data_IF_319336330444
#
_entry.id   IF_319336330444
#
_cell.length_a   1.000
_cell.length_b   1.000
_cell.length_c   1.000
_cell.angle_alpha   90.00
_cell.angle_beta   90.00
_cell.angle_gamma   90.00
#
_symmetry.space_group_name_H-M   'P 1'
#
loop_
_entity.id
_entity.type
_entity.pdbx_description
1 polymer ?
#
# COMPACT_ATOMS: atom_id res chain seq x y z
N UNK A 1 -0.10 -9.93 -61.98
CA UNK A 1 -0.40 -10.48 -60.72
C UNK A 1 0.65 -10.71 -59.47
N UNK A 2 2.47 -11.37 -59.76
CA UNK A 2 2.70 -11.01 -58.28
C UNK A 2 2.82 -9.64 -58.02
N UNK A 3 3.47 -8.62 -58.84
CA UNK A 3 3.75 -7.56 -58.13
C UNK A 3 2.19 -6.86 -57.42
N UNK A 4 1.49 -7.06 -57.67
CA UNK A 4 0.23 -6.83 -57.27
C UNK A 4 0.27 -7.42 -55.49
N UNK A 5 0.59 -8.72 -55.58
CA UNK A 5 0.60 -9.47 -54.27
C UNK A 5 1.83 -9.11 -53.31
N UNK A 6 3.03 -8.33 -53.71
CA UNK A 6 3.78 -8.05 -53.25
C UNK A 6 3.80 -7.16 -52.18
N UNK A 7 2.57 -5.56 -53.23
CA UNK A 7 2.77 -4.79 -52.66
C UNK A 7 1.51 -4.75 -51.48
N UNK A 8 0.41 -5.34 -51.85
CA UNK A 8 -0.55 -5.91 -50.80
C UNK A 8 0.29 -6.54 -49.17
N UNK A 9 1.19 -7.78 -49.49
CA UNK A 9 1.91 -8.00 -48.60
C UNK A 9 2.84 -7.15 -47.73
N UNK A 10 3.64 -5.78 -48.27
CA UNK A 10 4.37 -4.78 -47.87
C UNK A 10 3.15 -4.06 -47.33
N UNK A 11 2.14 -3.76 -47.36
CA UNK A 11 1.29 -2.66 -46.95
C UNK A 11 0.82 -3.45 -45.54
N UNK A 12 0.54 -4.71 -46.26
CA UNK A 12 0.00 -5.38 -45.04
C UNK A 12 0.94 -5.69 -43.74
N UNK A 13 2.40 -5.88 -44.12
CA UNK A 13 3.07 -5.90 -43.36
C UNK A 13 3.69 -4.50 -42.51
N UNK A 14 3.18 -3.28 -43.03
CA UNK A 14 3.42 -2.17 -42.68
C UNK A 14 1.82 -1.69 -41.70
N UNK A 15 1.05 -1.97 -41.96
CA UNK A 15 -0.30 -1.83 -41.14
C UNK A 15 -0.10 -2.56 -39.90
N UNK A 16 0.54 -3.71 -39.86
CA UNK A 16 0.43 -4.58 -38.72
C UNK A 16 1.79 -3.78 -37.75
N UNK A 17 3.12 -3.15 -38.64
CA UNK A 17 4.25 -2.98 -37.84
C UNK A 17 3.84 -1.71 -37.24
N UNK A 18 3.21 -0.69 -37.66
CA UNK A 18 3.27 0.63 -37.58
C UNK A 18 2.61 1.05 -36.24
N UNK A 19 1.74 0.06 -35.55
CA UNK A 19 1.18 0.78 -33.80
C UNK A 19 2.50 0.70 -33.09
N UNK A 20 3.17 -0.42 -33.31
CA UNK A 20 4.35 -0.95 -32.57
C UNK A 20 5.67 -0.05 -32.57
N UNK A 21 5.74 0.22 -33.71
CA UNK A 21 7.40 1.36 -33.75
C UNK A 21 6.80 2.80 -33.25
N UNK A 22 5.41 3.24 -33.45
CA UNK A 22 4.72 4.20 -32.61
C UNK A 22 5.48 4.31 -31.54
N UNK A 23 4.55 3.28 -30.73
CA UNK A 23 4.66 2.92 -29.32
C UNK A 23 5.87 2.95 -28.96
N UNK A 24 6.46 2.41 -29.39
CA UNK A 24 8.29 2.47 -28.89
C UNK A 24 8.77 3.78 -29.29
N UNK A 25 8.54 4.24 -30.41
CA UNK A 25 9.13 5.94 -30.43
C UNK A 25 8.60 6.82 -28.94
N UNK A 26 7.27 6.71 -28.92
CA UNK A 26 6.83 7.28 -28.01
C UNK A 26 6.68 7.14 -26.59
N UNK A 27 7.12 6.03 -26.10
CA UNK A 27 7.75 5.29 -24.80
C UNK A 27 9.36 5.57 -24.56
N UNK A 28 9.42 5.41 -22.82
CA UNK A 28 10.52 4.41 -22.57
C UNK A 28 10.63 3.76 -22.09
N UNK A 29 11.57 2.76 -21.99
CA UNK A 29 11.77 1.60 -20.88
C UNK A 29 12.45 1.92 -19.30
N UNK A 30 12.47 1.49 -18.46
CA UNK A 30 12.59 1.52 -17.03
C UNK A 30 12.73 0.10 -16.33
N UNK A 31 13.46 -0.44 -15.44
CA UNK A 31 12.87 -1.48 -14.78
C UNK A 31 12.77 -1.19 -13.25
N UNK A 32 12.76 -1.85 -12.31
CA UNK A 32 12.28 -1.67 -11.13
C UNK A 32 12.58 -3.14 -10.35
N UNK A 33 12.97 -2.93 -9.58
CA UNK A 33 13.57 -4.05 -8.95
C UNK A 33 12.43 -4.44 -6.97
N UNK A 34 11.88 -5.63 -7.37
CA UNK A 34 10.79 -6.10 -6.06
C UNK A 34 11.30 -7.19 -5.69
N UNK A 35 11.32 -7.48 -4.37
CA UNK A 35 11.20 -8.37 -3.11
C UNK A 35 11.00 -9.88 -3.81
N UNK A 36 9.40 -9.99 -4.40
CA UNK A 36 8.99 -10.68 -5.24
C UNK A 36 7.85 -10.00 -6.37
N UNK A 37 7.54 -10.75 -7.42
CA UNK A 37 6.83 -10.58 -8.34
C UNK A 37 4.81 -10.24 -7.78
N UNK A 38 4.69 -10.70 -6.58
CA UNK A 38 3.55 -10.60 -6.08
C UNK A 38 2.07 -10.33 -7.31
N UNK A 39 2.65 -11.59 -7.82
CA UNK A 39 1.43 -12.07 -8.92
C UNK A 39 1.53 -10.77 -9.71
N UNK A 40 2.57 -9.92 -10.35
CA UNK A 40 2.21 -9.20 -11.32
C UNK A 40 2.67 -10.20 -13.05
N UNK A 41 1.68 -9.75 -13.80
CA UNK A 41 1.96 -10.36 -14.88
C UNK A 41 2.86 -9.46 -16.17
N UNK A 42 2.77 -10.01 -17.66
CA UNK A 42 3.37 -8.96 -18.43
C UNK A 42 2.10 -8.62 -18.65
N UNK A 43 2.02 -7.27 -19.30
CA UNK A 43 0.97 -6.62 -20.14
C UNK A 43 0.35 -5.98 -19.33
N UNK A 44 0.46 -5.98 -18.02
CA UNK A 44 -0.46 -5.41 -16.84
C UNK A 44 -0.01 -3.53 -17.08
N UNK A 45 -1.32 -3.01 -17.04
CA UNK A 45 -1.11 -1.48 -17.02
C UNK A 45 0.28 -0.82 -16.10
N UNK A 46 1.09 0.09 -16.24
CA UNK A 46 1.75 1.59 -15.62
C UNK A 46 0.56 2.28 -15.30
N UNK A 47 0.47 3.11 -14.11
CA UNK A 47 0.16 4.29 -13.51
C UNK A 47 1.52 4.73 -13.03
N UNK A 48 1.45 6.02 -13.87
CA UNK A 48 1.72 7.12 -13.16
C UNK A 48 1.36 8.34 -12.59
N UNK A 49 1.65 8.46 -11.17
CA UNK A 49 1.08 9.01 -10.60
C UNK A 49 -0.66 9.43 -10.14
N UNK A 50 -1.63 8.35 -10.32
CA UNK A 50 -2.45 7.45 -10.75
C UNK A 50 -3.07 7.53 -12.33
N UNK A 51 -2.53 8.21 -12.79
CA UNK A 51 -2.98 8.11 -14.43
C UNK A 51 -2.51 7.16 -15.14
N UNK A 52 -3.10 6.57 -15.96
CA UNK A 52 -2.47 5.26 -17.00
C UNK A 52 -1.16 6.10 -18.04
N UNK A 53 0.04 5.32 -17.66
CA UNK A 53 1.06 6.26 -18.50
C UNK A 53 1.61 5.12 -19.59
N UNK A 54 1.48 3.31 -19.29
CA UNK A 54 1.94 2.68 -20.17
C UNK A 54 1.87 1.16 -19.88
N UNK A 55 2.42 0.18 -19.82
CA UNK A 55 2.51 -1.30 -19.46
C UNK A 55 3.78 -2.05 -19.13
N UNK A 56 3.87 -2.82 -18.12
CA UNK A 56 4.71 -3.45 -18.14
C UNK A 56 5.28 -4.99 -19.21
N UNK A 57 6.27 -5.22 -19.70
CA UNK A 57 6.61 -5.53 -20.45
C UNK A 57 7.24 -6.97 -19.91
N UNK A 58 8.09 -7.08 -19.01
CA UNK A 58 8.44 -8.85 -18.87
C UNK A 58 8.81 -8.60 -17.32
N UNK A 59 8.86 -9.59 -16.73
CA UNK A 59 9.76 -10.05 -15.28
C UNK A 59 10.78 -10.82 -15.71
N UNK A 60 12.12 -10.79 -14.81
CA UNK A 60 13.23 -11.42 -15.01
C UNK A 60 13.12 -11.91 -13.71
N UNK A 61 13.26 -13.01 -12.89
CA UNK A 61 13.90 -13.20 -11.18
C UNK A 61 15.39 -13.47 -11.28
N UNK A 62 16.11 -12.67 -10.80
CA UNK A 62 17.31 -12.15 -10.35
C UNK A 62 17.68 -12.68 -9.01
N UNK A 63 18.18 -13.67 -8.90
CA UNK A 63 18.47 -14.35 -7.61
C UNK A 63 17.66 -14.12 -6.53
N UNK A 64 17.27 -13.35 -5.43
CA UNK A 64 16.84 -13.22 -4.17
C UNK A 64 15.85 -12.02 -4.88
N UNK A 65 15.52 -11.27 -5.53
CA UNK A 65 14.96 -10.55 -6.33
C UNK A 65 14.24 -10.48 -7.60
N UNK A 66 13.54 -9.60 -8.41
CA UNK A 66 12.53 -9.85 -9.75
C UNK A 66 12.93 -8.21 -10.06
N UNK A 67 13.20 -8.79 -11.63
CA UNK A 67 12.87 -7.37 -12.06
C UNK A 67 12.31 -7.27 -12.74
N UNK A 68 11.43 -6.34 -12.97
CA UNK A 68 10.06 -5.96 -13.36
C UNK A 68 10.79 -4.38 -14.35
N UNK A 69 10.87 -4.95 -15.67
CA UNK A 69 10.95 -4.18 -17.00
C UNK A 69 9.50 -3.69 -17.56
N UNK A 70 9.10 -2.24 -17.40
CA UNK A 70 7.88 -1.69 -17.98
C UNK A 70 8.52 -0.44 -19.27
N UNK A 71 7.54 0.06 -19.55
CA UNK A 71 7.28 1.24 -20.23
C UNK A 71 6.16 1.96 -20.24
N UNK A 72 6.83 3.39 -20.50
CA UNK A 72 5.89 4.24 -19.73
C UNK A 72 5.92 5.63 -21.33
N UNK A 73 5.04 6.46 -21.24
CA UNK A 73 5.18 7.87 -22.08
C UNK A 73 6.62 8.86 -21.77
N UNK A 74 7.03 8.91 -22.83
CA UNK A 74 8.17 9.95 -22.48
C UNK A 74 8.04 11.51 -21.84
N UNK A 75 6.83 11.75 -21.87
CA UNK A 75 6.06 12.81 -20.75
C UNK A 75 6.18 12.75 -19.85
N UNK A 76 6.22 11.87 -19.18
CA UNK A 76 6.58 11.45 -17.97
C UNK A 76 8.16 10.99 -17.67
N UNK A 77 8.52 11.98 -16.83
CA UNK A 77 9.95 12.07 -16.10
C UNK A 77 9.94 11.16 -14.87
N UNK A 78 10.80 10.47 -14.72
CA UNK A 78 11.06 9.43 -13.31
C UNK A 78 12.17 10.31 -12.98
N UNK A 79 12.19 10.93 -11.46
CA UNK A 79 13.30 11.28 -11.08
C UNK A 79 13.84 10.73 -10.29
N UNK A 80 15.44 11.17 -9.48
CA UNK A 80 16.04 10.23 -8.60
C UNK A 80 15.41 9.58 -7.69
N UNK A 81 14.55 10.07 -6.80
CA UNK A 81 13.81 9.64 -5.49
C UNK A 81 12.22 8.39 -6.27
N UNK A 82 12.48 8.46 -7.62
CA UNK A 82 10.74 7.67 -7.93
C UNK A 82 10.75 6.28 -7.32
N UNK A 83 9.93 6.14 -6.81
CA UNK A 83 9.21 5.07 -6.09
C UNK A 83 8.44 3.99 -6.75
N UNK A 84 8.19 2.28 -6.99
CA UNK A 84 7.36 1.60 -7.72
C UNK A 84 6.47 1.19 -6.56
N UNK A 85 5.10 0.37 -6.98
CA UNK A 85 4.67 0.06 -5.54
C UNK A 85 3.76 -1.15 -6.55
N UNK A 86 3.44 -2.49 -6.21
CA UNK A 86 2.51 -3.31 -7.12
C UNK A 86 1.43 -2.91 -5.75
N UNK A 87 0.06 -3.03 -7.01
CA UNK A 87 -0.83 -2.70 -6.27
C UNK A 87 -2.29 -3.46 -6.53
N UNK A 88 -3.68 -3.29 -5.98
CA UNK A 88 -4.39 -4.31 -6.61
C UNK A 88 -5.45 -3.50 -6.91
N UNK A 89 -5.62 -3.67 -8.22
CA UNK A 89 -6.89 -2.91 -9.06
C UNK A 89 -8.32 -3.24 -8.58
N UNK A 90 -8.26 -4.67 -8.48
CA UNK A 90 -9.71 -5.75 -8.07
C UNK A 90 -9.67 -6.24 -7.04
N UNK A 91 -10.87 -6.33 -6.34
CA UNK A 91 -10.74 -7.29 -5.38
C UNK A 91 -11.01 -8.79 -6.15
N UNK A 92 -10.88 -9.13 -6.84
CA UNK A 92 -10.42 -10.76 -7.76
C UNK A 92 -9.10 -10.49 -8.20
N UNK A 93 -8.10 -9.84 -7.92
CA UNK A 93 -6.49 -10.00 -7.94
C UNK A 93 -5.71 -9.45 -8.62
N UNK A 94 -6.66 -8.60 -9.87
CA UNK A 94 -6.02 -7.69 -10.53
C UNK A 94 -5.01 -6.88 -10.22
N UNK A 95 -4.14 -6.85 -10.66
CA UNK A 95 -2.81 -6.31 -10.47
C UNK A 95 -1.89 -5.28 -11.48
N UNK A 96 -1.51 -4.23 -10.83
CA UNK A 96 -0.65 -3.50 -11.61
C UNK A 96 0.41 -2.55 -10.87
N UNK A 97 1.25 -1.76 -12.09
CA UNK A 97 2.44 -1.18 -11.39
C UNK A 97 2.08 0.24 -11.57
N UNK A 98 2.33 1.02 -9.79
CA UNK A 98 2.03 2.18 -9.61
C UNK A 98 3.37 2.77 -9.19
N UNK A 99 3.35 4.03 -9.89
CA UNK A 99 4.61 4.61 -10.01
C UNK A 99 4.97 5.89 -9.80
N UNK A 100 5.34 6.39 -8.86
CA UNK A 100 5.30 7.93 -7.93
C UNK A 100 6.39 8.31 -8.50
N UNK A 101 6.67 9.78 -9.34
CA UNK A 101 7.98 10.32 -9.73
C UNK A 101 8.60 11.22 -8.38
N UNK A 102 9.44 11.42 -8.41
CA UNK A 102 10.06 11.98 -7.19
C UNK A 102 11.69 12.54 -7.44
N UNK A 103 12.20 13.36 -6.74
CA UNK A 103 13.36 14.00 -6.87
C UNK A 103 13.53 14.68 -7.78
N UNK A 104 14.57 15.85 -8.72
CA UNK A 104 14.78 16.48 -9.54
C UNK A 104 16.01 16.06 -10.34
N UNK A 105 16.48 15.08 -10.16
CA UNK A 105 17.80 14.56 -10.87
C UNK A 105 17.33 13.36 -11.31
N UNK A 106 17.76 12.71 -12.74
CA UNK A 106 17.50 11.60 -13.48
C UNK A 106 17.51 10.30 -12.98
N UNK A 107 16.80 9.57 -12.83
CA UNK A 107 16.92 8.13 -12.28
C UNK A 107 17.74 7.35 -12.96
N UNK A 108 18.91 7.06 -12.24
CA UNK A 108 20.00 6.64 -12.35
C UNK A 108 19.96 5.32 -12.95
N UNK A 109 20.36 5.07 -14.47
CA UNK A 109 20.48 4.19 -15.05
C UNK A 109 19.19 3.42 -15.64
N UNK A 110 18.33 3.92 -14.99
CA UNK A 110 16.19 3.91 -15.73
C UNK A 110 16.08 3.05 -14.60
N UNK A 111 16.84 2.72 -13.33
CA UNK A 111 16.47 1.95 -12.68
C UNK A 111 15.54 2.22 -11.00
N UNK A 112 14.83 1.83 -10.83
CA UNK A 112 13.94 2.00 -9.43
C UNK A 112 14.84 1.17 -8.48
N UNK A 113 15.67 1.38 -7.46
CA UNK A 113 16.18 0.13 -6.62
C UNK A 113 15.44 -0.39 -5.86
N UNK A 114 15.39 -1.64 -5.23
CA UNK A 114 14.51 -2.93 -4.15
C UNK A 114 14.31 -1.77 -3.24
N UNK A 115 14.89 -0.58 -2.18
CA UNK A 115 14.82 0.24 -1.34
C UNK A 115 13.67 1.13 -1.63
N UNK A 116 13.33 1.12 -2.08
CA UNK A 116 11.96 2.42 -3.22
C UNK A 116 11.11 1.95 -3.96
N UNK A 117 11.05 0.26 -3.74
CA UNK A 117 9.82 -0.48 -4.20
C UNK A 117 8.71 -1.15 -3.10
N UNK A 118 7.55 -1.44 -3.29
CA UNK A 118 7.16 -2.24 -2.25
C UNK A 118 5.92 -2.93 -2.92
N UNK A 119 5.62 -4.25 -2.57
CA UNK A 119 4.76 -5.11 -2.90
C UNK A 119 3.50 -4.93 -1.98
N UNK A 120 2.31 -5.64 -2.64
CA UNK A 120 1.11 -5.38 -1.20
C UNK A 120 1.90 -6.55 -0.42
N UNK A 121 1.59 -6.67 0.99
CA UNK A 121 0.92 -7.52 1.69
C UNK A 121 0.29 -8.88 1.35
N UNK A 122 0.96 -9.88 1.76
CA UNK A 122 0.29 -11.44 1.53
C UNK A 122 -0.16 -11.28 2.80
N UNK A 123 -1.23 -12.28 2.70
CA UNK A 123 -1.80 -13.39 4.11
C UNK A 123 -1.24 -13.77 4.77
N UNK A 124 -0.03 -14.58 4.25
CA UNK A 124 1.77 -15.21 4.09
C UNK A 124 2.40 -14.42 5.06
N UNK A 125 2.63 -13.04 4.77
CA UNK A 125 3.40 -12.37 5.49
C UNK A 125 2.74 -11.38 6.81
N UNK A 126 1.71 -11.18 7.11
CA UNK A 126 1.13 -10.88 8.15
C UNK A 126 0.64 -12.30 9.05
N UNK A 127 0.65 -13.47 8.63
CA UNK A 127 0.50 -14.67 9.61
C UNK A 127 2.02 -14.79 9.82
N UNK A 128 3.14 -14.49 9.39
CA UNK A 128 4.91 -14.71 9.91
C UNK A 128 5.03 -13.14 10.80
N UNK A 129 4.55 -12.30 10.51
CA UNK A 129 4.40 -10.96 10.93
C UNK A 129 3.79 -11.27 12.84
N UNK A 130 2.53 -11.36 12.70
CA UNK A 130 2.00 -12.17 13.70
C UNK A 130 2.58 -13.16 14.50
N UNK A 131 2.55 -14.12 13.89
CA UNK A 131 3.69 -15.18 14.76
C UNK A 131 5.27 -14.26 15.71
N UNK A 132 6.00 -13.20 14.78
CA UNK A 132 6.99 -12.63 15.51
C UNK A 132 6.48 -11.98 16.68
N UNK A 133 5.46 -11.01 16.65
CA UNK A 133 4.88 -10.32 17.50
C UNK A 133 4.61 -10.57 18.76
N UNK A 134 4.18 -12.45 18.85
CA UNK A 134 3.78 -13.50 19.55
C UNK A 134 5.06 -14.08 20.27
N UNK A 135 5.63 -14.37 19.74
CA UNK A 135 7.11 -14.43 20.05
C UNK A 135 8.00 -13.82 20.72
N UNK A 136 7.94 -12.27 20.15
CA UNK A 136 8.07 -11.12 21.00
C UNK A 136 7.64 -10.63 22.19
N UNK A 137 6.29 -11.13 22.55
CA UNK A 137 5.57 -11.00 23.58
C UNK A 137 6.40 -11.66 25.21
N UNK A 138 7.41 -10.31 25.90
CA UNK A 138 7.41 -11.47 27.10
C UNK A 138 6.87 -11.82 27.98
N UNK A 139 5.95 -12.88 28.13
CA UNK A 139 4.68 -13.30 29.05
C UNK A 139 5.56 -12.71 30.31
N UNK A 140 6.92 -13.54 30.75
CA UNK A 140 7.12 -13.37 32.18
C UNK A 140 7.24 -11.56 32.63
N UNK A 141 7.82 -10.54 31.44
CA UNK A 141 7.36 -8.80 31.68
C UNK A 141 5.78 -8.98 32.33
N UNK A 142 4.98 -9.69 31.27
CA UNK A 142 3.85 -9.64 31.67
C UNK A 142 3.30 -10.15 33.14
N UNK A 143 3.50 -11.37 33.28
CA UNK A 143 3.18 -11.77 34.65
C UNK A 143 3.95 -11.22 35.82
N UNK A 144 5.30 -10.52 35.13
CA UNK A 144 5.92 -9.32 36.83
C UNK A 144 4.83 -8.53 36.32
N UNK A 145 4.53 -7.63 35.44
CA UNK A 145 3.89 -6.66 35.61
C UNK A 145 2.45 -6.84 36.06
N UNK A 146 1.55 -7.90 35.96
CA UNK A 146 0.84 -8.21 36.74
C UNK A 146 0.46 -8.76 38.28
N UNK A 147 1.59 -9.33 38.53
CA UNK A 147 2.21 -9.63 39.91
C UNK A 147 1.97 -8.03 40.63
N UNK A 148 3.16 -7.05 39.91
CA UNK A 148 3.52 -6.06 40.80
C UNK A 148 1.58 -5.00 40.79
N UNK A 149 0.83 -5.30 40.04
CA UNK A 149 -0.38 -4.75 39.83
C UNK A 149 -1.64 -5.25 41.16
N UNK A 150 -1.04 -6.44 40.74
CA UNK A 150 -1.91 -7.31 42.20
C UNK A 150 -1.38 -6.93 43.60
N UNK A 151 0.13 -7.20 44.13
CA UNK A 151 0.65 -6.39 45.26
C UNK A 151 0.41 -4.88 45.51
N UNK A 152 0.29 -4.49 44.74
CA UNK A 152 0.02 -2.69 44.47
C UNK A 152 -1.62 -2.19 44.88
N UNK A 153 -2.55 -3.51 44.36
CA UNK A 153 -3.77 -3.13 45.18
C UNK A 153 -4.02 -3.69 46.34
N UNK A 154 -4.63 -2.83 47.27
CA UNK A 154 -4.55 -2.14 48.66
C UNK A 154 -5.80 -3.66 48.91
N UNK A 155 -5.41 -4.60 49.94
CA UNK A 155 -6.39 -5.96 49.82
C UNK A 155 -7.28 -5.33 50.77
N UNK A 156 -7.53 -4.05 51.29
CA UNK A 156 -8.97 -4.03 51.52
C UNK A 156 -9.92 -2.92 50.65
N UNK A 157 -10.55 -3.90 50.18
CA UNK A 157 -11.82 -4.02 49.43
C UNK A 157 -12.70 -2.16 49.91
N UNK A 158 -12.63 -1.75 51.01
CA UNK A 158 -12.94 -0.73 51.81
C UNK A 158 -12.99 0.50 50.74
N UNK A 159 -11.65 0.56 50.01
CA UNK A 159 -10.82 1.56 48.95
C UNK A 159 -11.49 1.45 47.89
N UNK A 160 -11.92 0.44 47.81
CA UNK A 160 -12.65 0.27 45.58
C UNK A 160 -14.35 0.37 46.14
N UNK A 161 -15.16 0.03 47.13
CA UNK A 161 -16.24 0.25 47.56
C UNK A 161 -16.69 1.69 47.44
N UNK A 162 -15.92 2.45 48.39
CA UNK A 162 -15.66 4.53 48.25
C UNK A 162 -15.17 4.54 47.02
N UNK A 163 -14.58 4.29 46.17
CA UNK A 163 -14.10 5.02 44.75
C UNK A 163 -15.34 4.27 44.09
N UNK A 164 -16.28 3.00 44.23
CA UNK A 164 -17.15 2.60 43.43
C UNK A 164 -18.25 4.27 43.64
N UNK A 165 -18.81 4.25 45.13
CA UNK A 165 -19.66 4.65 46.08
C UNK A 165 -19.40 6.76 45.63
N UNK A 166 -18.05 7.14 45.22
CA UNK A 166 -17.28 8.18 44.56
C UNK A 166 -18.37 8.88 43.41
N UNK A 167 -17.98 7.55 42.59
CA UNK A 167 -18.30 7.26 41.34
C UNK A 167 -19.74 7.63 40.86
N UNK A 168 -20.82 6.84 41.45
CA UNK A 168 -22.34 6.84 41.54
C UNK A 168 -22.75 8.35 42.25
N UNK A 169 -21.90 8.73 43.30
CA UNK A 169 -22.47 10.36 43.48
C UNK A 169 -22.10 11.22 42.71
N UNK A 170 -21.34 11.10 42.11
CA UNK A 170 -20.86 11.89 40.60
C UNK A 170 -21.71 11.53 39.67
N UNK A 171 -21.67 10.47 38.82
CA UNK A 171 -23.46 9.94 38.09
C UNK A 171 -24.40 10.59 38.79
N UNK A 172 -24.99 10.48 39.76
CA UNK A 172 -26.06 11.08 40.14
C UNK A 172 -26.31 12.58 40.20
N UNK A 173 -25.01 13.17 40.76
CA UNK A 173 -25.22 14.92 40.45
C UNK A 173 -24.95 15.14 39.34
N UNK A 174 -24.43 14.64 37.62
CA UNK A 174 -24.46 15.07 36.26
C UNK A 174 -25.98 15.07 35.97
N UNK A 175 -26.68 13.34 36.58
CA UNK A 175 -28.21 13.44 35.91
C UNK A 175 -29.17 14.75 36.69
N UNK A 176 -29.26 14.60 37.84
CA UNK A 176 -29.54 15.92 38.42
C UNK A 176 -29.22 17.81 38.08
N UNK A 177 -28.33 17.87 37.33
CA UNK A 177 -27.52 18.87 36.87
C UNK A 177 -28.23 19.19 35.57
N UNK A 178 -28.61 17.91 34.72
CA UNK A 178 -28.99 18.28 33.33
C UNK A 178 -30.72 17.74 33.19
N UNK A 179 -31.25 17.74 34.62
CA UNK A 179 -32.11 18.01 34.79
C UNK A 179 -32.85 19.28 34.79
N UNK A 180 -32.02 19.70 35.79
CA UNK A 180 -31.88 21.69 36.04
C UNK A 180 -32.20 22.31 35.02
N UNK A 181 -30.82 21.93 33.99
CA UNK A 181 -30.74 22.34 33.15
C UNK A 181 -32.23 22.69 31.66
N UNK A 182 -32.79 21.21 31.84
CA UNK A 182 -33.21 21.23 31.61
C UNK A 182 -34.98 21.95 31.20
N UNK A 183 -35.48 22.08 33.05
CA UNK A 183 -36.21 22.83 32.97
C UNK A 183 -35.74 24.70 33.16
N UNK A 184 -34.72 24.82 33.40
CA UNK A 184 -34.20 25.65 33.25
C UNK A 184 -34.44 26.75 31.62
N UNK A 185 -34.58 25.77 30.51
CA UNK A 185 -34.42 25.85 29.51
C UNK A 185 -36.56 26.24 29.16
N UNK A 186 -36.96 25.36 29.59
CA UNK A 186 -38.31 25.35 29.28
C UNK A 186 -38.92 26.72 30.11
N UNK A 187 -38.34 27.06 31.01
CA UNK A 187 -39.27 28.48 31.68
C UNK A 187 -38.30 29.45 31.12
N UNK A 188 -37.38 29.49 30.23
CA UNK A 188 -37.10 30.84 29.37
C UNK A 188 -37.85 30.65 28.25
N UNK A 189 -39.37 29.88 27.77
CA UNK A 189 -39.92 29.83 26.56
C UNK A 189 -41.44 30.54 26.52
#
# INVERSE_FOLDING_TARGET
GVIGMVVVAVVMVGALALPQVTYLVRTQSYTAEFANAAGLAPNVPVYVSGGPAGRVEGLEVAGDHVLVDFRIDRKQDLGDRTTAEIKLKTILGKRYLSVTPAGAGELTGGRVPLSRTAVPYSLDELTTDAQAVSEGLDIESIETMMQTLTDAMPSDSRHITDALAGVEATSQMIVRNDARITSLLRSAK
#
